data_IF_509498764535
#
_entry.id   IF_509498764535
#
_cell.length_a   1.000
_cell.length_b   1.000
_cell.length_c   1.000
_cell.angle_alpha   90.00
_cell.angle_beta   90.00
_cell.angle_gamma   90.00
#
_symmetry.space_group_name_H-M   'P 1'
#
loop_
_entity.id
_entity.type
_entity.pdbx_description
1 polymer ?
#
# COMPACT_ATOMS: atom_id res chain seq x y z
N UNK A 1 26.17 3.59 17.20
CA UNK A 1 26.33 4.69 15.98
C UNK A 1 26.42 4.34 14.68
N UNK A 2 24.76 3.91 14.39
CA UNK A 2 24.16 3.49 13.33
C UNK A 2 23.72 5.15 12.56
N UNK A 3 24.20 5.22 11.83
CA UNK A 3 23.93 6.17 10.53
C UNK A 3 23.32 5.99 9.67
N UNK A 4 21.97 5.78 9.99
CA UNK A 4 20.36 5.85 8.97
C UNK A 4 20.90 6.55 7.89
N UNK A 5 20.94 6.08 6.83
CA UNK A 5 21.00 6.85 5.59
C UNK A 5 19.93 7.22 5.06
N UNK A 6 19.38 8.70 5.28
CA UNK A 6 17.59 8.58 5.21
C UNK A 6 17.28 8.19 4.09
N UNK A 7 16.35 7.35 3.98
CA UNK A 7 15.64 6.79 3.44
C UNK A 7 15.23 8.06 2.19
N UNK A 8 14.94 7.45 0.92
CA UNK A 8 14.49 8.63 -0.46
C UNK A 8 13.61 9.09 -0.08
N UNK A 9 12.70 9.65 0.66
CA UNK A 9 11.13 9.60 0.84
C UNK A 9 11.13 10.96 0.01
N UNK A 10 9.92 10.83 -1.14
CA UNK A 10 9.68 12.14 -2.30
C UNK A 10 8.61 12.16 -1.57
N UNK A 11 8.23 13.79 -1.49
CA UNK A 11 6.94 13.78 -1.51
C UNK A 11 5.74 13.71 -2.34
N UNK A 12 4.73 13.49 -2.11
CA UNK A 12 3.60 12.70 -2.54
C UNK A 12 2.39 13.85 -2.70
N UNK A 13 1.87 14.61 -3.97
CA UNK A 13 0.59 15.20 -3.71
C UNK A 13 -0.38 14.22 -4.36
N UNK A 14 -1.70 14.78 -4.01
CA UNK A 14 -3.26 13.82 -4.59
C UNK A 14 -3.94 14.87 -4.83
N UNK A 15 -4.52 14.83 -5.86
CA UNK A 15 -6.11 15.36 -6.82
C UNK A 15 -7.14 14.85 -5.83
N UNK A 16 -7.68 15.79 -5.32
CA UNK A 16 -8.73 15.45 -4.74
C UNK A 16 -10.09 15.70 -5.19
N UNK A 17 -9.96 16.40 -6.21
CA UNK A 17 -11.57 16.75 -6.88
C UNK A 17 -11.22 17.22 -8.25
N UNK A 18 -11.86 16.42 -9.42
CA UNK A 18 -11.75 16.96 -10.86
C UNK A 18 -12.98 17.01 -11.12
N UNK A 19 -13.01 17.98 -11.94
CA UNK A 19 -14.63 18.42 -12.58
C UNK A 19 -14.02 19.02 -14.35
N UNK A 20 -14.75 18.71 -15.20
CA UNK A 20 -14.60 19.29 -16.35
C UNK A 20 -13.19 18.25 -17.03
N UNK A 21 -12.79 19.05 -18.31
CA UNK A 21 -11.20 18.06 -18.79
C UNK A 21 -10.48 18.64 -18.11
N UNK A 22 -9.80 18.03 -17.28
CA UNK A 22 -8.84 18.19 -16.50
C UNK A 22 -7.54 16.89 -17.04
N UNK A 23 -6.54 17.13 -17.34
CA UNK A 23 -5.47 16.51 -18.11
C UNK A 23 -3.82 16.34 -16.83
N UNK A 24 -3.63 14.83 -16.43
CA UNK A 24 -2.08 15.13 -15.94
C UNK A 24 -1.15 14.47 -17.16
N UNK A 25 0.20 14.83 -17.22
CA UNK A 25 1.10 14.38 -17.60
C UNK A 25 2.44 14.80 -16.19
N UNK A 26 2.50 13.33 -15.96
CA UNK A 26 3.56 12.92 -15.15
C UNK A 26 5.08 12.80 -16.04
N UNK A 27 6.01 13.28 -15.47
CA UNK A 27 7.45 13.85 -15.70
C UNK A 27 7.61 12.07 -16.80
N UNK A 28 7.38 11.39 -16.25
CA UNK A 28 7.82 9.75 -17.01
C UNK A 28 6.99 10.01 -18.41
N UNK A 29 5.38 10.28 -18.58
CA UNK A 29 4.57 10.03 -19.47
C UNK A 29 5.27 11.41 -20.65
N UNK A 30 5.04 10.54 -21.88
CA UNK A 30 4.96 11.35 -23.10
C UNK A 30 3.86 12.46 -23.60
N UNK A 31 2.45 12.00 -22.85
CA UNK A 31 1.39 12.72 -23.30
C UNK A 31 0.70 12.94 -22.12
N UNK A 32 -0.54 14.20 -22.26
CA UNK A 32 -0.96 14.22 -21.25
C UNK A 32 -2.60 13.33 -21.39
N UNK A 33 -2.92 12.72 -20.17
CA UNK A 33 -3.84 11.84 -19.89
C UNK A 33 -4.85 12.33 -19.19
N UNK A 34 -6.27 11.85 -18.89
CA UNK A 34 -6.82 12.42 -18.34
C UNK A 34 -6.63 12.23 -16.41
N UNK A 35 -7.23 13.03 -16.01
CA UNK A 35 -7.07 13.11 -14.45
C UNK A 35 -8.28 12.13 -13.70
N UNK A 36 -8.00 11.75 -12.83
CA UNK A 36 -8.72 11.32 -12.05
C UNK A 36 -8.59 11.30 -10.46
N UNK A 37 -9.63 11.04 -9.82
CA UNK A 37 -9.56 11.67 -8.25
C UNK A 37 -8.51 10.45 -7.76
N UNK A 38 -7.73 10.34 -6.51
CA UNK A 38 -7.03 10.00 -5.93
C UNK A 38 -5.53 10.22 -6.60
N UNK A 39 -5.12 10.14 -7.86
CA UNK A 39 -4.08 10.28 -8.66
C UNK A 39 -3.16 11.04 -8.09
N UNK A 40 -1.84 10.44 -7.65
CA UNK A 40 -1.18 10.62 -6.81
C UNK A 40 0.34 11.71 -7.93
N UNK A 41 0.97 12.98 -7.55
CA UNK A 41 1.81 13.98 -8.34
C UNK A 41 2.89 13.77 -7.24
N UNK A 42 3.74 14.54 -8.51
CA UNK A 42 5.63 14.83 -8.27
C UNK A 42 5.43 15.90 -8.35
N UNK A 43 6.28 16.88 -8.01
CA UNK A 43 6.13 18.49 -7.82
C UNK A 43 6.85 18.60 -9.91
N UNK A 44 7.03 18.03 -10.17
CA UNK A 44 7.40 17.52 -11.64
C UNK A 44 6.55 17.38 -12.31
N UNK A 45 5.24 16.57 -12.45
CA UNK A 45 4.09 16.60 -12.84
C UNK A 45 3.26 18.19 -13.43
N UNK A 46 2.82 17.98 -14.62
CA UNK A 46 1.49 19.46 -14.92
C UNK A 46 0.52 18.89 -15.27
N UNK A 47 -0.01 19.94 -14.97
CA UNK A 47 -1.94 19.17 -15.04
C UNK A 47 -2.38 21.06 -15.96
N UNK A 48 -3.29 19.87 -17.19
CA UNK A 48 -3.99 21.38 -18.08
C UNK A 48 -5.26 21.00 -17.74
N UNK A 49 -5.64 22.22 -17.67
CA UNK A 49 -7.15 22.41 -17.44
C UNK A 49 -7.60 23.12 -18.88
N UNK A 50 -8.92 22.22 -19.18
CA UNK A 50 -10.04 22.58 -20.50
C UNK A 50 -10.47 24.15 -19.64
N UNK A 51 -11.77 24.40 -20.52
CA UNK A 51 -12.61 25.41 -20.20
C UNK A 51 -13.69 25.23 -19.66
N UNK A 52 -13.73 25.71 -18.26
CA UNK A 52 -14.89 25.51 -17.05
C UNK A 52 -14.49 24.36 -16.31
N UNK A 53 -13.38 23.83 -16.54
CA UNK A 53 -12.44 22.47 -15.27
C UNK A 53 -12.20 23.49 -14.27
N UNK A 54 -12.56 22.23 -13.26
CA UNK A 54 -11.52 22.37 -12.25
C UNK A 54 -10.51 21.46 -11.42
N UNK A 55 -9.86 21.64 -11.23
CA UNK A 55 -8.69 20.70 -9.60
C UNK A 55 -8.73 20.99 -8.26
N UNK A 56 -8.48 20.34 -7.53
CA UNK A 56 -8.08 20.52 -6.71
C UNK A 56 -6.82 19.71 -6.32
N UNK A 57 -5.92 20.04 -5.85
CA UNK A 57 -4.40 19.25 -5.31
C UNK A 57 -4.19 19.82 -3.44
N UNK A 58 -4.79 18.43 -3.13
CA UNK A 58 -3.79 18.54 -1.53
C UNK A 58 -2.04 17.87 -1.61
N UNK A 59 -1.63 19.32 -1.16
CA UNK A 59 0.04 19.08 -1.46
C UNK A 59 0.63 18.28 -0.11
N UNK A 60 1.96 18.00 -0.41
CA UNK A 60 2.50 17.13 0.69
C UNK A 60 2.68 17.69 1.92
N UNK A 61 2.54 18.70 1.71
CA UNK A 61 2.22 19.82 3.25
C UNK A 61 1.30 20.17 3.84
N UNK A 62 -0.13 19.17 3.08
CA UNK A 62 -1.45 19.54 3.54
C UNK A 62 -2.32 20.96 3.22
N UNK A 63 -1.65 21.87 2.37
CA UNK A 63 -2.20 22.85 1.64
C UNK A 63 -3.05 22.45 0.08
N UNK A 64 -4.15 22.91 -0.08
CA UNK A 64 -5.10 22.64 -0.85
C UNK A 64 -4.68 23.90 -1.69
N UNK A 65 -4.34 23.46 -3.19
CA UNK A 65 -4.15 24.53 -4.20
C UNK A 65 -5.59 23.65 -5.38
N UNK A 66 -6.26 24.85 -5.85
CA UNK A 66 -7.33 24.92 -6.61
C UNK A 66 -6.94 25.61 -7.85
N UNK A 67 -7.34 24.88 -8.87
CA UNK A 67 -7.62 25.99 -10.09
C UNK A 67 -8.40 25.78 -10.93
N UNK A 68 -9.00 27.21 -11.54
CA UNK A 68 -10.50 27.12 -11.71
C UNK A 68 -9.94 27.51 -13.49
N UNK A 69 -8.59 28.14 -13.52
CA UNK A 69 -8.58 28.79 -14.98
C UNK A 69 -8.10 28.11 -16.32
N UNK A 70 -8.24 28.37 -17.47
CA UNK A 70 -7.87 27.29 -18.25
C UNK A 70 -6.53 27.38 -18.47
N UNK A 71 -5.36 26.38 -18.71
CA UNK A 71 -3.91 26.69 -18.59
C UNK A 71 -3.09 25.06 -18.72
N UNK A 72 -2.02 25.29 -18.58
CA UNK A 72 -0.90 24.40 -18.24
C UNK A 72 -0.68 24.81 -16.90
N UNK A 73 -0.23 24.12 -15.98
CA UNK A 73 0.58 24.31 -14.66
C UNK A 73 1.72 23.31 -14.42
N UNK A 74 2.40 23.99 -13.62
CA UNK A 74 3.41 22.59 -13.04
C UNK A 74 3.16 22.54 -12.15
N UNK A 75 2.77 21.02 -11.28
CA UNK A 75 2.75 20.91 -9.78
C UNK A 75 3.58 21.72 -8.68
N UNK A 76 4.70 21.96 -8.81
CA UNK A 76 5.38 22.82 -7.88
C UNK A 76 5.25 24.37 -7.68
N UNK A 77 4.66 24.87 -9.13
CA UNK A 77 3.86 26.18 -8.65
C UNK A 77 3.08 26.63 -7.84
N UNK A 78 2.05 25.02 -7.29
CA UNK A 78 1.07 25.41 -6.20
C UNK A 78 1.26 24.64 -5.32
N UNK A 79 1.84 23.45 -5.47
CA UNK A 79 2.10 22.34 -4.18
C UNK A 79 4.18 22.55 -4.44
N UNK A 80 4.12 23.79 -3.60
CA UNK A 80 5.73 24.29 -3.37
C UNK A 80 6.57 23.21 -2.38
N UNK A 81 7.74 23.16 -2.80
CA UNK A 81 9.10 22.00 -1.60
C UNK A 81 9.04 22.43 -0.50
N UNK A 82 8.44 21.67 0.64
CA UNK A 82 7.91 22.24 2.13
C UNK A 82 8.50 20.97 3.00
N UNK A 83 8.24 21.28 4.07
CA UNK A 83 8.26 19.76 4.86
C UNK A 83 6.88 19.12 4.77
N UNK A 84 7.09 17.90 3.71
CA UNK A 84 6.30 17.12 3.44
C UNK A 84 5.84 16.13 4.51
N UNK A 85 3.99 16.04 4.87
CA UNK A 85 3.58 15.17 5.80
C UNK A 85 3.54 13.79 5.16
N UNK A 86 3.09 13.93 3.50
CA UNK A 86 2.52 13.02 2.47
C UNK A 86 3.91 12.55 2.17
N UNK A 87 4.53 11.28 2.13
CA UNK A 87 5.59 10.66 1.34
C UNK A 87 5.14 9.26 0.79
N UNK A 88 6.05 9.65 -0.48
CA UNK A 88 6.31 8.19 -1.02
C UNK A 88 7.11 7.47 -0.25
N UNK A 89 7.57 6.18 -0.23
CA UNK A 89 8.42 5.36 0.58
C UNK A 89 8.91 4.08 -0.33
N UNK A 90 9.42 4.88 -1.58
CA UNK A 90 10.05 3.33 -2.71
C UNK A 90 10.85 2.43 -2.28
N UNK A 91 11.72 3.33 -0.63
CA UNK A 91 13.04 2.05 -0.49
C UNK A 91 12.90 2.15 1.02
N UNK A 92 11.58 1.92 1.77
CA UNK A 92 11.77 1.86 3.38
C UNK A 92 12.17 0.32 3.51
N UNK A 93 13.57 0.11 4.05
CA UNK A 93 14.68 -0.71 3.65
C UNK A 93 13.66 -1.97 4.78
N UNK A 94 12.79 -2.39 4.90
CA UNK A 94 11.74 -3.90 5.10
C UNK A 94 11.59 -4.53 3.79
N UNK A 95 11.79 -4.42 2.82
CA UNK A 95 11.28 -5.50 1.57
C UNK A 95 11.09 -6.74 2.31
N UNK A 96 9.96 -6.90 2.99
CA UNK A 96 9.28 -8.35 3.36
C UNK A 96 8.69 -9.12 2.14
N UNK A 97 8.76 -9.07 1.00
CA UNK A 97 8.21 -9.74 -0.10
C UNK A 97 8.82 -10.85 0.34
N UNK A 98 7.98 -12.15 0.17
CA UNK A 98 8.25 -13.35 0.51
C UNK A 98 9.07 -13.86 -0.78
N UNK A 99 9.65 -14.87 -0.56
CA UNK A 99 10.80 -15.79 -1.76
C UNK A 99 9.78 -15.84 -2.54
N UNK A 100 10.16 -16.30 -3.81
CA UNK A 100 9.33 -16.83 -4.77
C UNK A 100 9.21 -18.93 -4.68
N UNK A 101 8.48 -19.21 -4.81
CA UNK A 101 8.30 -20.53 -4.93
C UNK A 101 7.28 -21.24 -3.65
N UNK A 102 6.42 -20.86 -3.03
CA UNK A 102 5.08 -20.94 -2.16
C UNK A 102 3.93 -20.98 -2.78
N UNK A 103 3.58 -22.00 -2.75
CA UNK A 103 2.31 -22.46 -2.95
C UNK A 103 0.85 -21.76 -2.21
N UNK A 104 0.10 -21.71 -3.20
CA UNK A 104 -1.20 -20.67 -2.54
C UNK A 104 -1.79 -21.75 -2.17
N UNK A 105 -1.80 -23.28 -2.38
CA UNK A 105 -2.62 -24.15 -1.59
C UNK A 105 -1.75 -24.42 -0.45
N UNK A 106 -0.66 -24.01 -0.02
CA UNK A 106 -0.08 -24.44 0.78
C UNK A 106 -0.46 -23.05 1.96
N UNK A 107 -0.59 -21.88 1.45
CA UNK A 107 -0.57 -20.70 2.45
C UNK A 107 -2.26 -20.72 2.71
N UNK A 108 -3.17 -20.91 1.95
CA UNK A 108 -4.26 -21.27 2.43
C UNK A 108 -4.38 -22.16 3.36
N UNK A 109 -3.37 -22.95 4.19
CA UNK A 109 -3.76 -24.30 5.51
C UNK A 109 -2.97 -23.30 6.11
N UNK A 110 -2.49 -22.50 6.55
CA UNK A 110 -1.47 -21.57 7.64
C UNK A 110 -2.11 -20.86 8.28
N UNK A 111 -2.19 -20.73 9.55
CA UNK A 111 -3.10 -19.50 10.40
C UNK A 111 -1.81 -18.45 10.10
N UNK A 112 -1.63 -17.81 8.81
CA UNK A 112 -0.58 -16.59 9.21
C UNK A 112 -1.15 -15.76 9.56
N UNK A 113 -0.43 -14.92 10.21
CA UNK A 113 -0.87 -12.98 10.93
C UNK A 113 -1.12 -12.40 9.43
N UNK A 114 -1.66 -11.59 9.44
CA UNK A 114 -2.65 -10.58 8.81
C UNK A 114 -2.29 -9.34 9.62
N UNK A 115 -2.39 -8.69 10.57
CA UNK A 115 -2.06 -7.46 11.35
C UNK A 115 -2.35 -7.78 12.69
N UNK A 116 -1.28 -7.31 13.54
CA UNK A 116 0.05 -6.40 13.08
C UNK A 116 1.06 -7.30 12.39
N UNK A 117 1.98 -7.01 11.08
CA UNK A 117 2.66 -7.83 10.41
C UNK A 117 3.42 -6.83 9.51
N UNK A 118 4.80 -6.84 10.31
CA UNK A 118 5.72 -6.14 9.37
C UNK A 118 5.92 -5.14 9.11
N UNK A 119 5.64 -4.84 10.30
CA UNK A 119 4.95 -3.05 10.43
C UNK A 119 5.57 -2.58 11.76
N UNK A 120 5.50 -1.00 11.91
CA UNK A 120 5.27 -0.55 13.30
C UNK A 120 3.90 -0.08 13.37
N UNK A 121 3.68 -0.15 15.03
CA UNK A 121 1.84 0.27 15.69
C UNK A 121 2.30 1.72 16.67
N UNK A 122 0.87 1.91 16.77
CA UNK A 122 1.71 2.85 18.13
C UNK A 122 0.73 2.14 19.05
N UNK A 123 1.54 2.97 20.43
CA UNK A 123 1.12 1.90 21.85
C UNK A 123 -0.19 2.39 21.94
N UNK A 124 -1.40 1.34 21.13
CA UNK A 124 -2.61 1.58 21.37
C UNK A 124 -3.68 -0.11 21.29
N UNK A 125 -4.53 -0.34 21.86
CA UNK A 125 -5.24 -1.21 21.78
C UNK A 125 -5.10 -1.81 20.21
N UNK A 126 -4.68 -3.12 20.47
CA UNK A 126 -4.09 -4.02 18.99
C UNK A 126 -5.17 -4.91 19.12
N UNK A 127 -5.62 -5.71 18.07
CA UNK A 127 -6.23 -6.95 17.87
C UNK A 127 -5.20 -7.74 16.83
N UNK A 128 -4.86 -8.81 16.84
CA UNK A 128 -4.26 -9.82 16.46
C UNK A 128 -5.49 -10.46 15.20
N UNK A 129 -5.04 -10.76 13.96
CA UNK A 129 -5.67 -11.03 13.30
C UNK A 129 -5.03 -12.18 12.53
N UNK A 130 -5.59 -13.51 11.86
CA UNK A 130 -4.43 -14.07 11.39
C UNK A 130 -5.78 -15.05 10.07
N UNK A 131 -5.63 -15.79 9.57
CA UNK A 131 -6.10 -16.33 7.93
C UNK A 131 -6.50 -17.52 8.84
N UNK A 132 -7.81 -18.30 8.46
CA UNK A 132 -8.41 -19.12 9.49
C UNK A 132 -8.04 -20.26 8.30
N UNK A 133 -7.48 -21.38 9.37
CA UNK A 133 -7.17 -22.88 9.16
C UNK A 133 -8.60 -23.70 9.20
N UNK A 134 -8.53 -24.30 8.13
CA UNK A 134 -9.54 -25.41 7.82
C UNK A 134 -9.49 -26.51 8.30
N UNK A 135 -10.69 -26.89 9.19
CA UNK A 135 -10.73 -27.76 10.24
C UNK A 135 -10.37 -27.65 12.08
N UNK A 136 -9.23 -26.78 11.90
CA UNK A 136 -9.45 -26.10 13.56
C UNK A 136 -10.38 -25.11 14.06
N UNK A 137 -10.23 -25.49 15.78
CA UNK A 137 -11.65 -24.95 16.19
C UNK A 137 -11.12 -24.41 17.23
N UNK A 138 -9.78 -24.22 17.38
CA UNK A 138 -8.81 -23.30 18.48
C UNK A 138 -7.95 -23.10 18.23
N UNK A 139 -7.47 -22.04 18.39
CA UNK A 139 -6.17 -20.96 18.23
C UNK A 139 -4.97 -20.64 19.63
N UNK A 140 -3.99 -20.82 19.58
CA UNK A 140 -3.20 -20.25 20.35
C UNK A 140 -2.28 -19.05 20.04
N UNK A 141 -2.32 -17.71 20.79
CA UNK A 141 -1.54 -16.80 20.14
C UNK A 141 -0.50 -16.39 21.11
N UNK A 142 0.83 -16.11 20.45
CA UNK A 142 1.94 -16.05 20.84
C UNK A 142 2.42 -14.56 20.84
N UNK A 143 2.47 -13.48 21.89
CA UNK A 143 3.39 -11.97 21.57
C UNK A 143 3.90 -11.87 22.62
N UNK A 144 5.50 -12.16 22.20
CA UNK A 144 6.29 -12.19 22.92
C UNK A 144 6.28 -13.37 24.19
N UNK A 145 6.67 -12.74 25.41
CA UNK A 145 5.86 -13.80 26.64
C UNK A 145 4.31 -13.55 27.19
N UNK A 146 3.41 -12.65 26.67
CA UNK A 146 2.17 -13.37 26.58
C UNK A 146 1.47 -14.35 25.56
N UNK A 147 0.62 -15.05 26.24
CA UNK A 147 -0.12 -16.08 25.44
C UNK A 147 -2.03 -15.69 25.44
N UNK A 148 -2.09 -15.96 24.50
CA UNK A 148 -3.90 -15.65 24.86
C UNK A 148 -4.53 -17.36 24.08
N UNK A 149 -5.51 -17.68 23.91
CA UNK A 149 -6.12 -18.47 23.21
C UNK A 149 -7.61 -18.27 22.88
N UNK A 150 -8.32 -18.59 21.66
CA UNK A 150 -9.54 -18.12 21.22
C UNK A 150 -10.07 -19.03 19.78
N UNK A 151 -11.31 -18.82 19.71
CA UNK A 151 -12.05 -19.89 18.86
C UNK A 151 -12.04 -18.73 17.63
N UNK A 152 -12.10 -18.12 17.71
CA UNK A 152 -12.22 -16.74 16.25
C UNK A 152 -11.00 -16.77 16.24
N UNK A 153 -10.49 -16.26 15.15
CA UNK A 153 -9.46 -15.87 13.57
C UNK A 153 -8.79 -14.30 14.17
N UNK A 154 -9.30 -13.99 15.29
CA UNK A 154 -8.78 -13.02 15.95
C UNK A 154 -9.20 -12.75 17.40
N UNK A 155 -7.79 -11.85 18.02
CA UNK A 155 -8.10 -11.70 19.18
C UNK A 155 -7.30 -9.90 20.00
N UNK A 156 -8.35 -9.31 20.81
CA UNK A 156 -7.28 -8.25 21.43
C UNK A 156 -6.23 -8.28 22.62
N UNK A 157 -5.06 -8.07 21.94
CA UNK A 157 -4.05 -7.96 22.48
C UNK A 157 -4.31 -7.00 24.32
N UNK A 158 -4.07 -7.94 25.26
CA UNK A 158 -4.46 -7.38 26.35
C UNK A 158 -3.31 -7.43 27.20
N UNK A 159 -1.76 -7.29 27.01
CA UNK A 159 -0.38 -7.16 27.55
C UNK A 159 -0.62 -5.93 27.25
N UNK A 160 0.81 -5.29 27.85
CA UNK A 160 1.53 -4.01 28.08
C UNK A 160 2.21 -4.51 26.93
N UNK A 161 2.40 -2.80 26.05
CA UNK A 161 3.21 -2.63 24.93
C UNK A 161 4.12 -1.69 25.80
N UNK A 162 5.88 -2.04 25.30
CA UNK A 162 7.26 -0.78 25.78
C UNK A 162 6.77 0.03 24.52
N UNK A 163 7.16 0.82 24.69
CA UNK A 163 7.66 1.70 23.08
C UNK A 163 8.98 1.33 23.08
N UNK A 164 9.56 1.17 21.62
CA UNK A 164 10.80 0.77 20.96
C UNK A 164 10.67 -0.71 21.07
N UNK A 165 9.97 -1.51 21.52
CA UNK A 165 10.04 -2.65 21.69
C UNK A 165 9.55 -3.50 20.47
N UNK A 166 10.39 -4.44 20.39
CA UNK A 166 10.15 -5.44 18.98
C UNK A 166 9.82 -6.66 19.50
N UNK A 167 7.88 -6.87 19.16
CA UNK A 167 7.03 -8.32 19.25
C UNK A 167 6.83 -9.18 18.26
N UNK A 168 7.42 -10.52 18.35
CA UNK A 168 7.07 -11.15 17.47
C UNK A 168 5.43 -12.03 17.66
N UNK A 169 4.98 -12.64 16.76
CA UNK A 169 3.72 -13.10 16.64
C UNK A 169 3.79 -14.43 16.05
N UNK A 170 3.13 -15.34 17.13
CA UNK A 170 3.27 -16.75 16.43
C UNK A 170 1.82 -17.63 16.81
N UNK A 171 1.12 -18.14 15.91
CA UNK A 171 -0.36 -18.24 15.84
C UNK A 171 -0.54 -19.88 16.06
N UNK A 172 -0.73 -20.94 16.40
CA UNK A 172 -0.72 -22.28 16.59
C UNK A 172 -2.41 -22.82 16.68
N UNK A 173 -2.96 -23.35 15.32
CA UNK A 173 -3.69 -23.76 15.40
C UNK A 173 -4.11 -25.17 16.22
N UNK A 174 -4.98 -26.02 16.99
CA UNK A 174 -4.95 -26.98 17.93
C UNK A 174 -5.27 -28.22 16.85
N UNK A 175 -5.33 -27.91 15.51
CA UNK A 175 -4.70 -29.12 14.39
C UNK A 175 -3.15 -29.14 14.71
N UNK A 176 -2.60 -28.53 15.34
CA UNK A 176 -0.65 -27.93 15.35
C UNK A 176 0.17 -27.71 14.01
N UNK A 177 -0.71 -26.84 13.30
CA UNK A 177 -0.24 -26.02 12.25
C UNK A 177 -0.03 -24.54 13.18
N UNK A 178 1.02 -23.97 12.35
CA UNK A 178 1.60 -22.59 13.10
C UNK A 178 2.03 -21.75 11.78
N UNK A 179 1.65 -20.88 12.24
CA UNK A 179 2.16 -19.49 11.61
C UNK A 179 3.70 -19.36 10.74
N UNK A 180 4.36 -20.19 11.94
CA UNK A 180 5.93 -20.24 11.33
C UNK A 180 6.35 -21.34 10.36
N UNK A 181 5.05 -22.37 9.89
CA UNK A 181 5.18 -22.86 8.88
C UNK A 181 5.78 -22.43 7.44
N UNK A 182 5.23 -20.76 7.40
CA UNK A 182 5.43 -20.12 6.21
C UNK A 182 6.23 -20.16 5.46
N UNK A 183 7.27 -19.56 6.56
CA UNK A 183 8.79 -18.90 6.29
C UNK A 183 9.87 -19.49 6.99
N UNK A 184 10.24 -20.60 6.63
CA UNK A 184 11.44 -21.61 7.21
C UNK A 184 11.75 -21.35 9.08
N UNK A 185 9.91 -20.71 9.57
CA UNK A 185 9.87 -20.69 10.94
C UNK A 185 10.15 -18.98 11.08
N UNK A 186 10.04 -18.12 10.65
CA UNK A 186 10.12 -16.65 10.59
C UNK A 186 8.80 -16.20 11.46
N UNK A 187 8.99 -15.35 12.46
CA UNK A 187 7.72 -15.08 13.22
C UNK A 187 7.24 -13.40 12.25
N UNK A 188 6.13 -13.59 12.08
CA UNK A 188 5.67 -12.04 11.85
C UNK A 188 5.92 -11.19 13.15
N UNK A 189 6.16 -9.60 12.80
CA UNK A 189 6.49 -9.01 14.00
C UNK A 189 5.99 -7.82 13.98
N UNK A 190 5.92 -7.01 14.95
CA UNK A 190 5.49 -5.60 14.85
C UNK A 190 6.52 -4.64 15.85
N UNK A 191 6.65 -3.09 15.22
CA UNK A 191 7.48 -2.76 16.55
C UNK A 191 6.94 -1.56 16.99
N UNK A 192 6.48 -1.53 18.62
CA UNK A 192 6.25 0.04 19.35
C UNK A 192 6.56 1.33 19.02
N UNK A 193 5.80 2.25 18.23
CA UNK A 193 6.97 3.50 17.90
C UNK A 193 7.10 3.92 19.26
N UNK A 194 8.34 4.62 19.48
CA UNK A 194 9.25 5.38 20.42
C UNK A 194 7.77 6.72 20.84
N UNK A 195 8.07 6.86 21.90
CA UNK A 195 7.33 7.69 22.70
C UNK A 195 7.01 9.20 21.58
N UNK A 196 7.88 9.96 21.84
CA UNK A 196 8.21 10.81 21.06
C UNK A 196 7.82 10.80 19.60
N UNK A 197 8.15 9.63 18.91
CA UNK A 197 7.93 9.56 17.29
C UNK A 197 6.25 9.31 17.50
N UNK A 198 5.48 8.41 18.06
CA UNK A 198 4.21 8.48 18.76
C UNK A 198 3.58 9.43 18.53
N UNK A 199 3.90 10.33 19.44
CA UNK A 199 3.25 11.73 20.02
C UNK A 199 3.25 12.21 18.47
N UNK A 200 4.54 12.62 17.93
CA UNK A 200 4.79 13.25 16.84
C UNK A 200 3.49 13.14 15.39
N UNK A 201 3.60 11.71 15.27
CA UNK A 201 2.58 11.13 14.39
C UNK A 201 1.01 11.63 14.61
N UNK A 202 0.70 11.16 15.77
CA UNK A 202 -0.17 11.21 16.05
C UNK A 202 -0.87 12.63 15.91
N UNK A 203 -0.19 13.82 16.45
CA UNK A 203 -0.01 15.20 16.24
C UNK A 203 -0.70 15.16 14.28
N UNK A 204 0.02 14.82 13.99
CA UNK A 204 0.26 14.81 11.99
C UNK A 204 -1.01 14.57 11.44
N UNK A 205 -1.94 13.00 12.27
CA UNK A 205 -2.89 12.27 11.90
C UNK A 205 -3.96 13.39 12.71
N UNK A 206 -3.89 13.54 13.64
CA UNK A 206 -5.40 14.37 13.89
C UNK A 206 -5.36 15.42 13.51
N UNK A 207 -3.97 16.28 12.84
CA UNK A 207 -4.27 17.58 11.61
C UNK A 207 -5.13 17.23 10.60
N UNK A 208 -4.54 15.87 9.72
CA UNK A 208 -5.18 15.85 8.57
C UNK A 208 -6.53 15.24 8.85
N UNK A 209 -7.04 14.42 10.16
CA UNK A 209 -8.84 14.78 10.11
C UNK A 209 -9.48 16.42 10.93
N UNK A 210 -8.55 17.05 10.30
CA UNK A 210 -9.30 18.71 11.07
C UNK A 210 -9.37 18.79 9.35
N UNK A 211 -8.48 18.69 8.42
CA UNK A 211 -8.76 19.09 7.09
C UNK A 211 -9.63 18.61 6.38
N UNK A 212 -10.41 19.86 5.71
CA UNK A 212 -11.95 19.62 4.85
C UNK A 212 -11.97 18.52 3.84
N UNK A 213 -11.33 17.40 3.91
CA UNK A 213 -12.03 16.30 3.07
C UNK A 213 -13.27 15.16 3.82
N UNK A 214 -13.63 14.82 2.52
CA UNK A 214 -14.25 13.82 2.44
C UNK A 214 -13.62 12.61 2.88
N UNK A 215 -14.76 11.18 3.79
CA UNK A 215 -14.22 10.02 4.22
C UNK A 215 -13.11 9.42 3.33
N UNK A 216 -13.22 9.38 1.86
CA UNK A 216 -12.46 8.49 1.21
C UNK A 216 -11.18 9.29 0.93
N UNK A 217 -11.60 10.74 1.07
CA UNK A 217 -9.98 11.32 0.80
C UNK A 217 -9.00 11.68 1.99
N UNK A 218 -9.57 11.61 2.74
CA UNK A 218 -9.36 11.02 4.29
C UNK A 218 -8.42 9.82 4.16
N UNK A 219 -9.21 8.74 4.32
CA UNK A 219 -8.77 7.82 4.19
C UNK A 219 -7.68 7.37 2.65
N UNK A 220 -7.55 7.94 2.36
CA UNK A 220 -6.06 7.57 0.70
C UNK A 220 -5.16 8.25 1.65
N UNK A 221 -5.58 9.13 2.04
CA UNK A 221 -4.48 10.66 2.78
C UNK A 221 -3.11 10.06 3.53
N UNK A 222 -4.23 9.24 4.53
CA UNK A 222 -3.90 8.98 5.67
C UNK A 222 -3.53 7.41 5.60
N UNK A 223 -4.09 6.92 4.47
CA UNK A 223 -3.21 5.40 4.34
C UNK A 223 -1.69 5.67 3.81
N UNK A 224 -1.68 6.74 2.90
CA UNK A 224 -0.17 7.08 2.32
C UNK A 224 0.62 7.80 3.56
N UNK A 225 0.11 8.39 4.30
CA UNK A 225 1.04 8.78 5.39
C UNK A 225 1.57 7.54 6.36
N UNK A 226 0.65 6.71 6.61
CA UNK A 226 0.81 5.62 7.94
C UNK A 226 2.34 5.07 7.10
N UNK A 227 1.57 4.47 5.63
CA UNK A 227 2.48 3.75 4.41
C UNK A 227 3.94 4.21 4.76
N UNK A 228 4.25 5.67 4.06
CA UNK A 228 5.33 6.61 4.59
C UNK A 228 5.93 6.05 5.62
N UNK A 229 5.68 6.07 6.62
CA UNK A 229 5.90 6.14 8.12
C UNK A 229 5.93 4.43 8.73
N UNK A 230 5.72 3.57 8.05
CA UNK A 230 5.82 2.03 7.83
C UNK A 230 4.90 1.43 9.26
N UNK A 231 3.90 2.20 9.40
CA UNK A 231 2.56 2.11 9.77
C UNK A 231 1.36 1.24 9.17
N UNK A 232 2.19 0.08 8.66
CA UNK A 232 1.27 -0.87 7.63
C UNK A 232 -0.04 -1.49 8.16
N UNK A 233 0.01 -1.71 9.54
CA UNK A 233 -1.50 -1.82 10.23
C UNK A 233 -2.77 -0.97 9.90
N UNK A 234 -1.88 0.05 10.47
CA UNK A 234 -2.80 1.51 10.69
C UNK A 234 -3.38 1.82 9.04
N UNK A 235 -2.55 1.63 7.78
CA UNK A 235 -3.28 2.17 6.50
C UNK A 235 -3.61 0.94 6.09
N UNK A 236 -3.38 -0.44 6.30
CA UNK A 236 -4.27 -1.55 6.32
C UNK A 236 -5.78 -1.25 6.62
N UNK A 237 -5.94 -0.93 7.87
CA UNK A 237 -7.02 -0.57 8.52
C UNK A 237 -8.15 0.14 8.00
N UNK A 238 -7.42 1.48 7.62
CA UNK A 238 -8.32 2.52 7.00
C UNK A 238 -8.50 1.72 5.56
N UNK A 239 -7.65 1.50 4.53
CA UNK A 239 -7.76 0.80 3.33
C UNK A 239 -9.06 -0.36 3.56
N UNK A 240 -9.30 -1.23 4.26
CA UNK A 240 -9.90 -2.70 4.22
C UNK A 240 -11.40 -1.58 4.48
N UNK A 241 -11.40 -0.27 5.61
CA UNK A 241 -12.72 0.06 5.94
C UNK A 241 -13.42 1.31 4.68
N UNK A 242 -12.54 1.56 3.92
CA UNK A 242 -12.30 2.37 2.27
C UNK A 242 -13.38 1.31 1.54
N UNK A 243 -12.67 0.31 1.27
CA UNK A 243 -12.93 -0.99 -0.13
C UNK A 243 -14.46 -1.38 1.08
N UNK A 244 -14.49 -2.01 2.50
CA UNK A 244 -16.10 -2.55 3.00
C UNK A 244 -16.85 -1.28 2.52
N UNK A 245 -16.67 0.12 2.56
CA UNK A 245 -17.93 0.89 2.52
C UNK A 245 -18.34 1.11 1.22
N UNK A 246 -17.35 0.64 -0.08
CA UNK A 246 -17.50 0.00 -1.20
C UNK A 246 -16.84 1.08 -2.28
N UNK A 247 -16.24 1.90 -2.14
CA UNK A 247 -15.38 2.65 -2.46
C UNK A 247 -15.12 2.19 -3.86
N UNK A 248 -15.33 3.16 -4.60
CA UNK A 248 -15.03 3.65 -6.44
C UNK A 248 -13.50 3.56 -6.73
N UNK A 249 -12.80 4.21 -5.88
CA UNK A 249 -11.22 4.58 -6.06
C UNK A 249 -10.38 3.62 -6.49
N UNK A 250 -10.01 3.33 -7.97
CA UNK A 250 -9.24 2.51 -8.04
C UNK A 250 -7.53 2.61 -7.47
N UNK A 251 -7.24 3.59 -7.08
CA UNK A 251 -6.37 3.67 -6.30
C UNK A 251 -6.04 2.89 -4.58
N UNK A 252 -7.35 3.39 -3.69
CA UNK A 252 -7.85 2.75 -2.62
C UNK A 252 -6.95 1.23 -2.72
N UNK A 253 -7.85 0.29 -3.91
CA UNK A 253 -7.55 -1.46 -4.42
C UNK A 253 -6.34 -1.39 -4.42
N UNK A 254 -5.49 -0.08 -5.06
CA UNK A 254 -4.19 -0.31 -5.36
C UNK A 254 -3.39 -0.22 -4.32
N UNK A 255 -3.27 0.09 -3.85
CA UNK A 255 -2.27 1.35 -2.14
C UNK A 255 -2.50 -0.35 -1.15
N UNK A 256 -3.90 -0.32 -1.05
CA UNK A 256 -4.20 -1.87 -0.33
C UNK A 256 -2.97 -3.40 -0.76
N UNK A 257 -3.57 -3.41 -2.34
CA UNK A 257 -2.53 -4.80 -2.36
C UNK A 257 -1.22 -4.33 -2.56
N UNK A 258 -0.71 -3.36 -2.85
CA UNK A 258 0.80 -3.02 -2.44
C UNK A 258 1.33 -3.11 -1.28
N UNK A 259 0.47 -2.70 -0.18
CA UNK A 259 1.10 -2.94 1.09
C UNK A 259 1.31 -4.18 1.42
N UNK A 260 0.03 -4.86 1.19
CA UNK A 260 -0.31 -6.70 1.82
C UNK A 260 0.73 -7.06 0.98
N UNK A 261 1.12 -7.40 -0.45
CA UNK A 261 2.46 -7.38 -1.17
C UNK A 261 3.67 -7.20 -0.32
N UNK A 262 3.76 -6.03 0.09
CA UNK A 262 5.02 -5.25 1.15
C UNK A 262 5.07 -6.21 2.09
N UNK A 263 4.31 -6.42 2.87
CA UNK A 263 4.32 -7.42 4.20
C UNK A 263 4.36 -9.12 3.95
N UNK A 264 4.25 -9.63 2.74
CA UNK A 264 3.80 -10.64 2.35
C UNK A 264 2.60 -11.44 2.09
N UNK A 265 1.81 -10.33 2.53
CA UNK A 265 -0.16 -11.03 2.15
C UNK A 265 -0.44 -11.12 0.64
N UNK A 266 0.60 -12.44 -0.17
CA UNK A 266 0.12 -12.21 -1.40
C UNK A 266 -1.07 -12.82 -2.04
N UNK A 267 -2.05 -13.59 -1.16
CA UNK A 267 -3.51 -13.86 -1.42
C UNK A 267 -4.34 -12.79 -1.46
N UNK A 268 -3.98 -11.81 -0.42
CA UNK A 268 -5.35 -10.62 -0.28
C UNK A 268 -4.60 -9.75 -1.01
N UNK A 269 -3.36 -9.37 -1.41
CA UNK A 269 -2.81 -8.39 -2.43
C UNK A 269 -3.59 -9.24 -3.77
N UNK A 270 -3.70 -10.20 -4.51
CA UNK A 270 -4.10 -10.48 -5.85
C UNK A 270 -5.48 -10.43 -5.50
N UNK A 271 -6.15 -11.02 -4.47
CA UNK A 271 -7.77 -10.49 -4.87
C UNK A 271 -8.05 -8.60 -4.65
N UNK A 272 -7.36 -8.38 -3.69
CA UNK A 272 -7.74 -6.71 -3.70
C UNK A 272 -7.32 -5.80 -5.40
N UNK A 273 -5.70 -6.48 -5.93
CA UNK A 273 -5.81 -6.14 -7.08
C UNK A 273 -6.53 -6.36 -7.91
N UNK A 274 -7.45 -7.53 -8.09
CA UNK A 274 -8.57 -8.14 -9.14
C UNK A 274 -9.90 -6.95 -8.61
N UNK A 275 -10.31 -6.98 -7.23
CA UNK A 275 -11.05 -6.25 -7.35
C UNK A 275 -10.97 -4.53 -7.93
N UNK A 276 -9.87 -4.02 -7.72
CA UNK A 276 -9.33 -2.86 -8.21
C UNK A 276 -9.66 -2.16 -9.70
N UNK A 277 -8.85 -3.64 -10.40
CA UNK A 277 -8.93 -3.89 -11.56
C UNK A 277 -10.23 -3.95 -12.57
N UNK A 278 -11.43 -4.56 -11.76
CA UNK A 278 -12.93 -4.84 -12.17
C UNK A 278 -13.30 -3.31 -12.19
N UNK A 279 -12.57 -1.94 -11.40
CA UNK A 279 -13.02 -0.96 -11.29
C UNK A 279 -12.97 0.08 -13.03
N UNK A 280 -11.66 -0.59 -13.59
CA UNK A 280 -11.40 -0.02 -14.70
C UNK A 280 -11.54 -0.59 -16.15
N UNK A 281 -11.58 0.45 -17.02
CA UNK A 281 -12.18 -0.35 -18.34
C UNK A 281 -10.65 -0.17 -19.42
N UNK A 282 -10.90 -1.65 -20.21
CA UNK A 282 -9.94 -2.19 -20.84
C UNK A 282 -9.35 -1.44 -21.65
N UNK A 283 -9.76 -0.72 -22.26
CA UNK A 283 -9.19 0.55 -23.52
C UNK A 283 -8.52 1.96 -22.64
N UNK A 284 -9.23 1.82 -21.14
CA UNK A 284 -8.39 3.13 -20.67
C UNK A 284 -6.98 3.28 -20.57
N UNK A 285 -6.48 3.82 -20.74
CA UNK A 285 -4.77 4.42 -20.55
C UNK A 285 -4.67 4.88 -19.01
N UNK A 286 -4.43 4.12 -17.81
CA UNK A 286 -4.73 4.07 -16.41
C UNK A 286 -3.32 3.41 -15.69
N UNK A 287 -2.58 4.58 -15.62
CA UNK A 287 -1.60 4.07 -14.61
C UNK A 287 -1.51 3.34 -13.13
N UNK A 288 -2.51 3.46 -12.58
CA UNK A 288 -3.36 2.70 -11.50
C UNK A 288 -3.62 1.50 -12.34
N UNK A 289 -4.60 1.32 -13.41
CA UNK A 289 -4.33 0.06 -13.87
C UNK A 289 -2.98 -1.09 -14.16
N UNK A 290 -1.97 -0.25 -14.82
CA UNK A 290 -0.57 -0.82 -14.98
C UNK A 290 -0.19 -1.55 -13.88
N UNK A 291 0.16 -0.16 -12.62
CA UNK A 291 0.34 -0.57 -11.13
C UNK A 291 0.16 -2.13 -10.52
N UNK A 292 -1.58 -2.17 -10.93
CA UNK A 292 -2.28 -3.15 -10.29
C UNK A 292 -1.73 -4.41 -11.08
N UNK A 293 -2.09 -4.19 -12.78
CA UNK A 293 -1.31 -5.36 -13.62
C UNK A 293 0.32 -6.05 -12.72
N UNK A 294 0.77 -4.75 -13.12
CA UNK A 294 2.20 -4.95 -12.33
C UNK A 294 2.54 -6.23 -10.87
N UNK A 295 1.91 -5.53 -9.93
CA UNK A 295 1.76 -6.22 -8.61
C UNK A 295 1.28 -7.78 -8.53
N UNK A 296 0.04 -7.59 -9.04
CA UNK A 296 -0.28 -9.10 -9.70
C UNK A 296 0.51 -9.82 -10.29
N UNK A 297 1.57 -9.41 -11.33
CA UNK A 297 2.65 -10.01 -12.12
C UNK A 297 3.89 -10.67 -10.85
N UNK A 298 4.02 -9.93 -10.05
CA UNK A 298 4.83 -9.97 -9.05
C UNK A 298 4.31 -11.09 -7.81
N UNK A 299 3.30 -10.83 -7.41
CA UNK A 299 2.44 -11.77 -6.48
C UNK A 299 2.14 -13.22 -7.52
N UNK A 300 1.83 -13.08 -8.54
CA UNK A 300 1.70 -14.62 -8.78
C UNK A 300 3.27 -15.36 -9.17
N UNK A 301 4.34 -14.50 -9.50
CA UNK A 301 5.40 -15.47 -9.42
C UNK A 301 5.77 -15.81 -7.91
N UNK A 302 5.47 -14.83 -6.93
CA UNK A 302 5.69 -15.39 -5.63
C UNK A 302 5.31 -16.64 -5.52
N UNK A 303 3.83 -16.61 -6.05
CA UNK A 303 2.94 -18.30 -5.91
C UNK A 303 3.60 -19.10 -6.82
N UNK A 304 4.74 -18.61 -7.91
CA UNK A 304 4.88 -19.84 -8.43
C UNK A 304 4.03 -20.07 -9.67
N UNK A 305 2.92 -19.20 -9.48
CA UNK A 305 2.38 -19.25 -11.30
C UNK A 305 2.44 -18.72 -11.96
N UNK A 306 3.60 -19.14 -12.76
CA UNK A 306 4.93 -18.39 -13.44
C UNK A 306 3.99 -18.03 -15.10
N UNK A 307 3.04 -18.78 -15.56
CA UNK A 307 2.48 -18.46 -16.76
C UNK A 307 1.49 -17.15 -16.49
N UNK A 308 0.66 -17.27 -15.73
CA UNK A 308 -0.05 -15.87 -15.21
C UNK A 308 0.92 -14.97 -14.69
N UNK A 309 1.92 -14.89 -14.18
CA UNK A 309 2.63 -13.68 -14.08
C UNK A 309 3.14 -13.37 -15.04
N UNK A 310 3.64 -13.81 -16.24
CA UNK A 310 4.67 -13.31 -17.30
C UNK A 310 2.84 -12.51 -18.19
N UNK A 311 1.78 -13.15 -18.39
CA UNK A 311 0.42 -12.61 -18.95
C UNK A 311 0.22 -10.97 -18.48
N UNK A 312 0.09 -10.90 -16.50
CA UNK A 312 -0.04 -9.82 -15.77
C UNK A 312 0.84 -8.76 -16.25
N UNK A 313 2.04 -9.22 -16.24
CA UNK A 313 3.80 -8.50 -16.81
C UNK A 313 3.67 -8.14 -17.95
N UNK A 314 3.28 -8.44 -19.08
CA UNK A 314 2.86 -7.72 -20.69
C UNK A 314 1.65 -6.95 -20.67
N UNK A 315 0.73 -7.34 -19.83
CA UNK A 315 -0.31 -6.39 -19.85
C UNK A 315 -0.20 -5.18 -19.36
N UNK A 316 0.45 -4.89 -18.04
CA UNK A 316 1.23 -3.91 -17.55
C UNK A 316 2.23 -2.79 -18.05
N UNK A 317 3.26 -3.45 -18.88
CA UNK A 317 4.25 -3.56 -19.72
C UNK A 317 3.48 -2.52 -20.90
N UNK A 318 2.63 -3.10 -21.56
CA UNK A 318 1.32 -2.75 -22.26
C UNK A 318 0.88 -0.97 -22.33
N UNK A 319 0.21 -1.10 -20.96
CA UNK A 319 -0.20 0.07 -20.46
C UNK A 319 0.64 1.35 -20.03
N UNK A 320 2.02 0.60 -19.96
CA UNK A 320 3.42 1.59 -19.41
C UNK A 320 3.39 2.43 -20.82
N UNK A 321 3.84 1.94 -21.40
CA UNK A 321 3.96 1.71 -22.81
C UNK A 321 3.21 3.05 -23.57
N UNK A 322 1.93 2.56 -23.86
CA UNK A 322 0.48 3.35 -24.21
C UNK A 322 0.49 4.75 -23.24
N UNK A 323 1.49 4.78 -22.50
CA UNK A 323 1.16 6.04 -21.68
C UNK A 323 2.42 6.76 -21.70
N UNK A 324 3.78 6.30 -22.53
CA UNK A 324 5.23 6.65 -23.17
C UNK A 324 5.88 6.51 -21.43
N UNK A 325 5.55 5.52 -20.63
CA UNK A 325 6.29 5.11 -19.66
C UNK A 325 7.53 4.12 -19.72
N UNK A 326 8.54 4.28 -20.01
CA UNK A 326 9.63 3.51 -20.32
C UNK A 326 9.58 2.97 -18.69
N UNK A 327 10.37 1.21 -18.84
CA UNK A 327 10.67 0.77 -18.03
C UNK A 327 11.62 1.01 -17.69
N UNK A 328 11.84 1.11 -15.67
CA UNK A 328 13.01 1.26 -15.86
C UNK A 328 14.36 -0.31 -15.17
N UNK A 329 15.49 -0.27 -14.91
CA UNK A 329 16.08 -1.72 -14.64
C UNK A 329 15.55 -2.65 -14.32
N UNK A 330 14.81 -2.63 -12.80
CA UNK A 330 14.17 -3.34 -12.05
C UNK A 330 13.01 -4.14 -12.50
N UNK A 331 12.42 -2.92 -13.33
CA UNK A 331 11.27 -3.81 -14.06
C UNK A 331 11.55 -4.38 -15.20
N UNK A 332 13.03 -4.04 -16.35
CA UNK A 332 13.04 -5.22 -16.69
C UNK A 332 13.83 -6.14 -16.30
N UNK A 333 14.68 -6.28 -15.05
CA UNK A 333 15.24 -7.72 -14.81
C UNK A 333 13.91 -8.48 -14.41
N UNK A 334 12.98 -7.83 -13.79
CA UNK A 334 11.86 -8.66 -13.15
C UNK A 334 11.07 -9.61 -14.15
N UNK A 335 11.12 -8.64 -15.69
CA UNK A 335 10.48 -9.64 -16.74
C UNK A 335 11.62 -10.12 -17.25
N UNK A 336 12.67 -10.09 -16.96
CA UNK A 336 13.75 -11.14 -17.59
C UNK A 336 13.99 -12.40 -16.84
N UNK A 337 13.65 -11.94 -15.37
CA UNK A 337 13.82 -13.38 -14.36
C UNK A 337 12.46 -13.96 -14.53
N UNK A 338 10.98 -13.69 -14.73
CA UNK A 338 9.85 -14.16 -15.00
C UNK A 338 10.06 -14.87 -16.04
N UNK A 339 10.60 -14.44 -17.43
CA UNK A 339 10.29 -14.99 -18.54
C UNK A 339 11.81 -16.15 -18.50
N UNK A 340 12.36 -16.61 -17.59
CA UNK A 340 13.72 -17.04 -17.57
C UNK A 340 14.78 -16.87 -18.13
N UNK A 341 15.18 -15.66 -18.83
CA UNK A 341 16.10 -15.49 -19.77
C UNK A 341 17.37 -14.74 -19.05
N UNK A 342 18.30 -15.04 -19.27
CA UNK A 342 19.56 -14.68 -18.41
C UNK A 342 20.56 -13.40 -18.72
#
# INVERSE_FOLDING_TARGET
>A
MGWATPVLSSPIHHIIDVRGNVQVKKAQWKDFYQAESGITLSGEDKIKLGSNASVTVYCSDRNKWTVEQPGTYLVSEGCPEGEAVIRSCPDCNNDTRRPPGIKEEGLQQLPYVISPRNTNVFNDSLTIRWNEVSGATQYKVQVGDWEGETRETQIVYDGELEPGEFYAVEIVADNGVASTDEDDGQNSWFIVLEEEEAETLREKVAAIAQDELTQEQEGLILAYFYRGNELNAEAIQVLEGLVKSGSQTATVYQLLGDIYQRVGLNLMAKEVYQQGLALTVEEEKSEVKAMMQWGLGEVEYVLGNRDEAVEWLEKAKANYLALGKQLNQEEEKLINKVLGRN
#
